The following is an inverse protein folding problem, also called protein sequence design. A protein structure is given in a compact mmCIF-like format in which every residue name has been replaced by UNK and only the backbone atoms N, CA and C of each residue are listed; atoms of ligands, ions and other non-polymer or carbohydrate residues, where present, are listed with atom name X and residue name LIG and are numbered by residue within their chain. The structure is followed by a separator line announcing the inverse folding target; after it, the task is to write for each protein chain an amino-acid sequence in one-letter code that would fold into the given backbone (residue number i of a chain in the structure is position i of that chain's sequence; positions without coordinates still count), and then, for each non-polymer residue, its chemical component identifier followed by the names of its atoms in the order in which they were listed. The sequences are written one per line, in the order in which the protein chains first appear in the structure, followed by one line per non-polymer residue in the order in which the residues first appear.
data_IF_868012637597
#
_entry.id   IF_868012637597
#
_cell.length_a   1.000
_cell.length_b   1.000
_cell.length_c   1.000
_cell.angle_alpha   90.00
_cell.angle_beta   90.00
_cell.angle_gamma   90.00
#
_symmetry.space_group_name_H-M   'P 1'
#
loop_
_entity.id
_entity.type
_entity.pdbx_description
1 polymer ?
#
# COMPACT_ATOMS: atom_id res chain seq x y z
N UNK A 1 11.74 2.09 -11.52
CA UNK A 1 10.74 1.99 -10.31
C UNK A 1 9.60 0.77 -11.00
N UNK A 2 8.95 -0.08 -10.12
CA UNK A 2 8.16 -0.96 -10.13
C UNK A 2 6.71 -0.35 -10.80
N UNK A 3 6.55 -0.74 -11.73
CA UNK A 3 5.00 -0.26 -11.86
C UNK A 3 3.41 -0.82 -11.57
N UNK A 4 3.88 -2.18 -11.35
CA UNK A 4 3.00 -2.89 -10.22
C UNK A 4 2.84 -2.64 -9.17
N UNK A 5 3.49 -1.47 -8.49
CA UNK A 5 3.20 -1.38 -7.35
C UNK A 5 2.98 0.05 -7.40
N UNK A 6 1.87 0.70 -8.17
CA UNK A 6 1.96 2.10 -8.29
C UNK A 6 0.61 2.07 -8.01
N UNK A 7 -0.11 2.12 -6.87
CA UNK A 7 -1.75 1.56 -6.20
C UNK A 7 -2.37 3.12 -6.85
N UNK A 8 -3.27 2.38 -7.79
CA UNK A 8 -4.03 3.25 -8.15
C UNK A 8 -4.52 4.81 -7.23
N UNK A 9 -5.33 3.72 -6.25
CA UNK A 9 -5.78 4.70 -5.02
C UNK A 9 -4.50 5.68 -4.02
N UNK A 10 -3.48 5.36 -3.98
CA UNK A 10 -2.07 5.91 -3.75
C UNK A 10 -1.87 5.12 -2.19
N UNK A 11 -1.94 3.88 -2.16
CA UNK A 11 -1.58 3.12 -0.89
C UNK A 11 -0.36 2.38 -1.92
N UNK A 12 0.67 3.14 -1.91
CA UNK A 12 1.72 2.76 -2.56
C UNK A 12 2.10 1.34 -2.10
N UNK A 13 2.25 0.11 -3.02
CA UNK A 13 2.73 -1.57 -2.59
C UNK A 13 3.92 -1.47 -2.32
N UNK A 14 4.51 -0.71 -2.69
CA UNK A 14 5.85 -1.11 -1.76
C UNK A 14 6.27 -0.72 -0.83
N UNK A 15 5.47 -0.39 -0.01
CA UNK A 15 5.12 -0.22 1.62
C UNK A 15 4.18 -1.12 2.27
N UNK A 16 3.51 -2.09 1.67
CA UNK A 16 2.64 -2.90 2.28
C UNK A 16 2.93 -4.13 2.93
N UNK A 17 2.65 -4.39 4.42
CA UNK A 17 2.55 -5.30 4.90
C UNK A 17 2.12 -6.64 3.41
N UNK A 18 1.63 -7.17 3.07
CA UNK A 18 1.20 -8.16 2.71
C UNK A 18 2.32 -8.40 1.01
N UNK A 19 2.67 -7.09 0.49
CA UNK A 19 3.70 -7.32 -0.51
C UNK A 19 5.14 -7.31 0.04
N UNK A 20 6.01 -6.51 0.57
CA UNK A 20 7.02 -6.99 1.59
C UNK A 20 6.95 -8.20 2.06
N UNK A 21 5.73 -8.90 2.68
CA UNK A 21 6.03 -9.89 3.37
C UNK A 21 6.21 -11.51 2.43
N UNK A 22 5.73 -11.19 0.89
CA UNK A 22 5.53 -12.07 0.03
C UNK A 22 7.52 -12.03 -0.55
N UNK A 23 7.56 -10.64 -0.93
CA UNK A 23 8.78 -10.41 -1.23
C UNK A 23 9.94 -10.80 -0.54
N UNK A 24 9.99 -11.01 0.42
CA UNK A 24 10.62 -10.79 1.44
C UNK A 24 10.79 -12.76 2.06
N UNK A 25 9.99 -13.52 1.57
CA UNK A 25 9.42 -14.73 1.80
C UNK A 25 9.34 -15.10 3.88
N UNK A 26 9.05 -13.80 4.42
CA UNK A 26 9.00 -13.96 5.93
C UNK A 26 7.88 -14.76 6.00
N UNK A 27 8.27 -16.18 6.71
CA UNK A 27 7.06 -17.16 7.24
C UNK A 27 6.35 -16.28 8.34
N UNK A 28 6.89 -15.99 9.54
CA UNK A 28 6.57 -15.22 10.84
C UNK A 28 5.55 -14.39 10.39
N UNK A 29 5.93 -13.49 9.46
CA UNK A 29 4.96 -12.06 9.24
C UNK A 29 3.92 -12.58 8.26
N UNK A 30 3.85 -13.86 7.42
CA UNK A 30 2.98 -14.43 6.80
C UNK A 30 1.75 -14.88 8.01
N UNK A 31 2.27 -15.90 8.81
CA UNK A 31 1.35 -16.25 9.80
C UNK A 31 0.36 -15.27 10.31
N UNK A 32 1.11 -14.09 10.88
CA UNK A 32 0.44 -13.19 11.89
C UNK A 32 -0.25 -11.82 10.67
N UNK A 33 0.03 -12.11 9.63
CA UNK A 33 -1.11 -11.18 8.24
C UNK A 33 -2.26 -12.51 8.47
N UNK A 34 -1.71 -13.47 8.03
CA UNK A 34 -2.94 -14.55 7.72
C UNK A 34 -3.89 -14.89 8.70
N UNK A 35 -3.48 -14.59 9.94
CA UNK A 35 -4.59 -14.64 11.29
C UNK A 35 -5.24 -13.30 11.57
N UNK A 36 -4.37 -12.31 11.01
CA UNK A 36 -5.15 -10.83 11.38
C UNK A 36 -6.24 -10.63 10.12
N UNK A 37 -5.89 -11.30 8.92
CA UNK A 37 -7.14 -10.80 7.50
C UNK A 37 -7.91 -12.21 7.32
N UNK A 38 -7.80 -13.10 8.42
CA UNK A 38 -8.71 -14.63 8.48
C UNK A 38 -8.30 -14.80 7.02
N UNK A 39 -7.46 -15.21 6.69
CA UNK A 39 -7.05 -16.04 5.43
C UNK A 39 -5.81 -17.11 5.96
N UNK A 40 -5.69 -17.90 4.54
CA UNK A 40 -4.55 -19.48 5.20
C UNK A 40 -3.04 -18.29 4.44
N UNK A 41 -2.19 -18.78 5.28
CA UNK A 41 -0.82 -18.46 4.77
C UNK A 41 -0.54 -18.42 3.16
N UNK A 42 -0.77 -19.49 2.47
CA UNK A 42 -0.74 -18.90 1.15
C UNK A 42 -1.66 -18.15 0.16
N UNK A 43 -2.68 -17.68 1.07
CA UNK A 43 -3.42 -16.67 0.10
C UNK A 43 -2.67 -15.44 0.68
N UNK A 44 -1.70 -15.33 1.31
CA UNK A 44 -0.55 -14.06 1.74
C UNK A 44 0.36 -14.02 0.53
N UNK A 45 -0.19 -13.67 -0.22
CA UNK A 45 0.76 -13.58 -1.50
C UNK A 45 0.62 -12.79 -2.74
N UNK A 46 1.19 -11.85 -3.14
CA UNK A 46 1.09 -10.96 -3.84
C UNK A 46 2.77 -9.84 -4.85
N UNK A 47 2.64 -9.82 -5.59
CA UNK A 47 3.52 -8.90 -6.35
C UNK A 47 3.01 -7.62 -6.80
N UNK A 48 1.57 -7.03 -6.33
CA UNK A 48 1.66 -5.91 -6.41
C UNK A 48 0.20 -5.65 -6.69
N UNK A 49 -0.22 -4.49 -6.82
CA UNK A 49 -2.14 -4.53 -7.09
C UNK A 49 -2.13 -4.44 -8.37
N UNK A 50 -1.27 -3.67 -9.82
CA UNK A 50 -1.55 -3.94 -11.00
C UNK A 50 -0.60 -4.94 -11.40
N UNK A 51 -0.10 -5.65 -10.79
CA UNK A 51 0.40 -7.43 -11.36
C UNK A 51 -0.29 -7.80 -11.68
N UNK A 52 -0.17 -9.61 -12.21
CA UNK A 52 -1.66 -10.78 -12.01
C UNK A 52 -1.70 -11.22 -11.18
N UNK A 53 -0.29 -11.57 -10.30
CA UNK A 53 -0.32 -11.85 -8.86
C UNK A 53 -0.77 -10.83 -7.82
N UNK A 54 -2.09 -11.11 -6.86
CA UNK A 54 -2.76 -9.92 -5.69
C UNK A 54 -3.20 -10.80 -4.90
N UNK A 55 -2.56 -10.17 -3.32
CA UNK A 55 -3.54 -10.68 -2.69
C UNK A 55 -5.18 -10.25 -2.51
N UNK A 56 -5.80 -11.52 -2.02
CA UNK A 56 -7.60 -11.77 -2.49
C UNK A 56 -8.34 -10.56 -1.78
N UNK A 57 -7.84 -9.61 -0.63
CA UNK A 57 -9.01 -8.65 -0.64
C UNK A 57 -8.72 -7.59 -1.64
N UNK A 58 -7.59 -7.42 -2.49
CA UNK A 58 -6.91 -7.04 -3.31
C UNK A 58 -7.63 -6.91 -4.84
N UNK A 59 -8.15 -8.41 -5.17
CA UNK A 59 -8.73 -8.94 -6.18
C UNK A 59 -9.96 -8.24 -6.60
N UNK A 60 -11.19 -7.69 -6.01
CA UNK A 60 -11.76 -7.10 -5.54
C UNK A 60 -12.01 -5.92 -5.70
N UNK A 61 -11.28 -4.94 -6.26
CA UNK A 61 -11.21 -3.67 -6.00
C UNK A 61 -11.82 -2.32 -6.74
N UNK A 62 -13.11 -2.13 -6.63
CA UNK A 62 -13.67 -1.04 -6.98
C UNK A 62 -12.79 0.35 -7.87
N UNK A 63 -11.77 0.45 -6.69
CA UNK A 63 -10.85 1.87 -7.21
C UNK A 63 -9.98 1.28 -8.24
N UNK A 64 -9.86 0.15 -8.39
CA UNK A 64 -8.66 0.00 -9.35
C UNK A 64 -9.63 -0.68 -10.87
N UNK A 65 -10.52 -0.76 -10.95
CA UNK A 65 -12.06 -1.06 -11.98
C UNK A 65 -11.86 0.27 -12.24
N UNK A 66 -12.01 1.12 -11.19
CA UNK A 66 -12.69 2.72 -12.01
C UNK A 66 -11.65 3.50 -12.55
N UNK A 67 -10.40 3.18 -12.23
CA UNK A 67 -8.86 3.33 -12.92
C UNK A 67 -8.70 3.19 -14.54
N UNK A 68 -9.17 1.71 -14.39
CA UNK A 68 -8.61 1.43 -15.32
C UNK A 68 -9.69 1.33 -16.73
N UNK A 69 -11.18 1.44 -16.37
CA UNK A 69 -11.53 1.58 -17.16
C UNK A 69 -11.57 3.25 -17.83
N UNK A 70 -11.52 4.25 -16.53
CA UNK A 70 -10.96 5.51 -17.00
C UNK A 70 -9.83 5.65 -18.43
N UNK A 71 -9.07 4.51 -18.29
CA UNK A 71 -7.68 4.60 -18.36
C UNK A 71 -6.79 5.50 -18.31
N UNK A 72 -6.84 5.73 -16.67
CA UNK A 72 -6.20 6.37 -15.72
C UNK A 72 -4.23 5.58 -15.50
N UNK A 73 -3.61 6.32 -15.04
CA UNK A 73 -2.63 5.70 -14.31
C UNK A 73 -2.73 5.44 -12.83
N UNK A 74 -3.93 6.33 -12.12
CA UNK A 74 -3.92 6.58 -11.17
C UNK A 74 -5.13 7.50 -10.22
N UNK A 75 -5.71 7.41 -9.71
CA UNK A 75 -6.51 8.49 -8.97
C UNK A 75 -6.51 10.22 -9.00
N UNK A 76 -4.72 10.31 -8.92
CA UNK A 76 -3.48 11.71 -8.75
C UNK A 76 -4.19 12.11 -10.42
N UNK A 77 -4.81 11.86 -11.36
CA UNK A 77 -4.92 11.90 -13.01
C UNK A 77 -6.74 12.89 -12.34
N UNK A 78 -7.26 12.03 -11.65
CA UNK A 78 -8.77 12.17 -11.37
C UNK A 78 -9.16 13.81 -11.25
N UNK A 79 -10.12 14.24 -11.62
CA UNK A 79 -10.99 15.46 -11.94
C UNK A 79 -12.01 15.52 -10.23
N UNK A 80 -12.29 14.13 -9.85
CA UNK A 80 -13.58 14.08 -8.94
C UNK A 80 -12.49 13.86 -8.03
N UNK A 81 -11.57 13.67 -7.40
CA UNK A 81 -10.79 13.11 -6.28
C UNK A 81 -11.07 14.36 -5.18
N UNK A 82 -11.02 13.84 -3.77
CA UNK A 82 -11.80 12.56 -3.65
C UNK A 82 -13.32 12.62 -4.30
N UNK A 83 -13.43 11.00 -4.82
CA UNK A 83 -14.92 10.76 -4.88
C UNK A 83 -15.53 9.84 -3.99
N UNK A 84 -16.73 9.43 -3.95
CA UNK A 84 -17.40 8.37 -3.89
C UNK A 84 -16.69 7.20 -3.36
N UNK A 85 -16.06 6.34 -4.26
CA UNK A 85 -15.33 5.41 -3.76
C UNK A 85 -14.16 5.31 -2.65
N UNK A 86 -13.69 6.79 -3.01
CA UNK A 86 -12.57 7.20 -1.78
C UNK A 86 -13.39 7.63 -0.12
N UNK A 87 -14.32 8.10 -0.43
CA UNK A 87 -15.18 8.20 0.91
C UNK A 87 -15.88 7.26 1.21
N UNK A 88 -16.52 6.23 0.79
CA UNK A 88 -16.96 5.32 1.03
C UNK A 88 -15.82 4.21 1.23
N UNK A 89 -14.55 4.13 1.78
CA UNK A 89 -13.56 3.80 1.51
C UNK A 89 -13.31 2.43 2.80
N UNK A 90 -13.52 1.25 3.04
CA UNK A 90 -13.97 0.94 4.72
C UNK A 90 -12.88 0.68 5.87
N UNK A 91 -11.67 0.66 5.40
CA UNK A 91 -10.49 1.22 6.09
C UNK A 91 -10.27 2.64 6.74
N UNK A 92 -10.60 3.13 7.92
CA UNK A 92 -9.75 4.38 7.97
C UNK A 92 -8.54 4.72 8.04
N UNK A 93 -7.84 4.13 8.35
CA UNK A 93 -6.37 4.31 8.27
C UNK A 93 -5.79 4.28 6.59
N UNK A 94 -6.30 3.56 6.22
CA UNK A 94 -6.00 3.64 4.38
C UNK A 94 -6.60 5.07 4.02
N UNK A 95 -8.10 4.94 4.33
CA UNK A 95 -8.66 6.45 4.00
C UNK A 95 -7.54 7.04 4.04
N UNK A 96 -7.38 7.70 5.33
CA UNK A 96 -6.35 8.82 5.40
C UNK A 96 -5.42 8.63 4.70
N UNK A 97 -4.33 7.53 4.59
CA UNK A 97 -3.20 7.69 3.30
C UNK A 97 -3.87 7.99 1.99
N UNK A 98 -4.73 7.72 1.75
CA UNK A 98 -5.72 7.62 0.37
C UNK A 98 -5.33 9.44 0.32
N UNK A 99 -6.25 10.14 0.90
CA UNK A 99 -6.39 11.10 0.74
C UNK A 99 -4.89 12.46 1.15
N UNK A 100 -4.00 11.58 1.60
CA UNK A 100 -2.81 12.41 1.66
C UNK A 100 -1.96 12.41 0.59
N UNK A 101 -1.82 10.63 0.06
CA UNK A 101 -0.96 10.17 -0.90
C UNK A 101 -1.70 10.93 -1.91
N UNK A 102 -2.60 10.69 -2.92
CA UNK A 102 -2.93 11.32 -3.88
C UNK A 102 -2.78 12.42 -4.62
N UNK A 103 -3.16 13.49 -3.57
CA UNK A 103 -2.47 15.02 -4.00
C UNK A 103 -1.37 15.08 -4.10
N UNK A 104 -0.55 14.37 -3.46
CA UNK A 104 0.86 14.26 -2.95
C UNK A 104 1.09 13.91 -4.37
N UNK A 105 1.10 12.34 -4.98
CA UNK A 105 1.38 12.00 -6.21
C UNK A 105 1.13 12.97 -7.35
N UNK A 106 0.00 13.68 -7.15
CA UNK A 106 -0.37 14.78 -8.05
C UNK A 106 0.22 16.01 -8.60
N UNK A 107 1.18 15.97 -7.12
CA UNK A 107 2.17 17.75 -7.24
C UNK A 107 3.53 17.33 -7.35
N UNK A 108 3.57 16.10 -7.25
CA UNK A 108 5.48 15.58 -7.21
C UNK A 108 5.82 14.96 -8.43
N UNK A 109 4.61 14.26 -8.94
CA UNK A 109 4.77 13.26 -10.23
C UNK A 109 4.98 12.06 -9.29
N UNK A 110 5.18 10.88 -10.10
CA UNK A 110 4.94 9.90 -9.70
C UNK A 110 6.72 9.32 -8.90
N UNK A 111 7.99 9.57 -9.67
CA UNK A 111 8.56 9.28 -9.70
C UNK A 111 9.02 9.73 -7.78
N UNK A 112 8.90 11.18 -7.48
CA UNK A 112 9.20 11.39 -6.58
C UNK A 112 8.35 11.13 -5.00
N UNK A 113 7.03 10.83 -5.62
CA UNK A 113 6.42 10.38 -5.05
C UNK A 113 6.00 9.10 -4.28
N UNK A 114 6.94 8.19 -4.73
CA UNK A 114 7.59 6.76 -4.74
C UNK A 114 8.46 6.60 -3.58
N UNK A 115 9.72 8.08 -3.82
CA UNK A 115 10.54 8.37 -2.91
C UNK A 115 9.77 8.74 -1.88
N UNK A 116 9.24 9.58 -1.76
CA UNK A 116 8.45 10.12 -0.38
C UNK A 116 7.79 8.87 0.41
N UNK A 117 7.00 7.98 -0.11
CA UNK A 117 6.38 6.48 0.57
C UNK A 117 7.05 6.04 0.79
N UNK A 118 8.59 5.63 0.26
CA UNK A 118 9.76 4.82 0.57
C UNK A 118 10.24 4.89 2.25
N UNK A 119 10.58 6.74 1.82
CA UNK A 119 11.17 7.59 3.15
C UNK A 119 10.38 7.49 4.15
N UNK A 120 9.21 7.44 4.22
CA UNK A 120 8.35 7.67 5.09
C UNK A 120 7.91 6.32 6.21
N UNK A 121 8.31 5.49 5.44
CA UNK A 121 8.40 3.83 6.46
C UNK A 121 9.56 3.55 6.46
N UNK A 122 10.33 4.36 6.82
CA UNK A 122 11.73 3.94 7.14
C UNK A 122 12.27 4.31 8.97
N UNK A 123 12.41 3.17 9.79
CA UNK A 123 12.43 3.28 10.48
C UNK A 123 13.56 4.65 11.29
N UNK A 124 13.05 5.59 12.31
CA UNK A 124 14.02 6.26 12.35
C UNK A 124 15.44 5.85 13.23
N UNK A 125 15.21 4.91 13.84
CA UNK A 125 16.26 4.44 14.51
C UNK A 125 17.57 3.61 13.81
N UNK A 126 16.92 2.88 13.17
CA UNK A 126 18.00 2.20 12.19
C UNK A 126 17.71 2.07 10.50
N UNK A 127 16.79 2.66 10.31
CA UNK A 127 16.63 3.00 8.77
C UNK A 127 16.45 2.05 7.73
N UNK A 128 15.94 0.56 8.90
CA UNK A 128 15.67 -0.68 8.19
C UNK A 128 13.78 0.22 7.46
N UNK A 129 13.29 -0.72 6.53
CA UNK A 129 11.97 -0.78 5.94
C UNK A 129 10.88 -1.13 6.54
N UNK A 130 9.98 -0.37 7.22
CA UNK A 130 8.87 -0.78 7.80
C UNK A 130 7.72 -0.41 6.48
N UNK A 131 6.39 -1.59 6.73
CA UNK A 131 5.13 -1.46 6.18
C UNK A 131 4.42 -0.43 6.85
N UNK A 132 3.70 0.25 5.77
CA UNK A 132 2.28 1.28 6.46
C UNK A 132 1.59 0.33 7.62
N UNK A 133 1.50 1.21 8.75
CA UNK A 133 0.92 0.47 10.33
C UNK A 133 1.83 -0.38 11.02
N UNK A 134 3.22 0.02 10.99
CA UNK A 134 3.82 -0.91 11.64
C UNK A 134 4.20 0.37 13.05
N UNK A 135 3.69 -0.43 14.36
CA UNK A 135 4.02 0.41 15.66
C UNK A 135 5.22 -0.62 16.05
N UNK A 136 6.53 -1.04 15.57
CA UNK A 136 7.37 -1.24 16.16
C UNK A 136 8.15 -2.13 15.00
N UNK A 137 9.80 -1.61 15.29
CA UNK A 137 10.47 -2.02 13.78
C UNK A 137 10.50 -3.64 14.45
N UNK A 138 10.86 -3.75 12.98
CA UNK A 138 11.68 -5.75 12.93
C UNK A 138 12.65 -5.90 12.96
N UNK A 139 13.18 -5.01 12.93
CA UNK A 139 15.01 -5.20 13.18
C UNK A 139 15.50 -4.79 14.74
N UNK A 140 15.07 -3.46 14.59
CA UNK A 140 15.90 -2.91 16.16
C UNK A 140 14.53 -2.94 17.59
N UNK A 141 13.27 -3.37 16.75
CA UNK A 141 12.41 -3.43 17.94
C UNK A 141 12.39 -2.17 18.82
N UNK A 142 12.52 -0.91 18.56
CA UNK A 142 11.83 0.60 19.12
C UNK A 142 10.40 1.00 18.34
N UNK A 143 9.60 1.45 18.80
CA UNK A 143 8.59 1.95 18.83
C UNK A 143 8.75 2.94 17.33
N UNK A 144 7.71 2.78 16.62
CA UNK A 144 7.21 3.65 15.72
C UNK A 144 6.23 4.13 14.99
N UNK A 145 6.17 5.48 15.33
CA UNK A 145 4.61 6.13 14.71
C UNK A 145 5.37 7.00 13.08
N UNK A 146 4.67 6.34 11.74
CA UNK A 146 4.60 6.55 10.58
C UNK A 146 3.12 6.84 9.94
N UNK A 147 2.64 7.36 10.71
CA UNK A 147 1.12 8.09 9.90
C UNK A 147 0.54 8.71 10.75
#
# INVERSE_FOLDING_TARGET
MNTELLAPCGLYCGVCGVYMTSRDNNQKLKDKLANAYGVTPEQIACKGCLSDEKFVYCQACGIRTCVMEKNYEGCHQCKDFPCKLIDDFPVPVGKKVILRSVPARKKLGTEKWVEEEENRYRCPHCSDQLFRGSRRCGSCKELVETD
#
